data_IF_694194159228
#
_entry.id   IF_694194159228
#
_cell.length_a   1.000
_cell.length_b   1.000
_cell.length_c   1.000
_cell.angle_alpha   90.00
_cell.angle_beta   90.00
_cell.angle_gamma   90.00
#
_symmetry.space_group_name_H-M   'P 1'
#
loop_
_entity.id
_entity.type
_entity.pdbx_description
1 polymer ?
#
# COMPACT_ATOMS: atom_id res chain seq x y z
N UNK A 1 14.57 7.22 -23.00
CA UNK A 1 15.34 6.74 -22.34
C UNK A 1 16.41 5.59 -22.75
N UNK A 2 16.25 5.03 -24.40
CA UNK A 2 17.32 4.24 -25.04
C UNK A 2 17.93 5.66 -25.76
N UNK A 3 18.02 6.68 -26.14
CA UNK A 3 18.55 7.84 -26.87
C UNK A 3 19.39 8.82 -25.80
N UNK A 4 18.30 9.05 -24.81
CA UNK A 4 19.03 10.20 -23.94
C UNK A 4 19.55 9.20 -22.61
N UNK A 5 19.75 8.07 -22.40
CA UNK A 5 20.39 7.71 -21.23
C UNK A 5 19.61 7.49 -20.26
N UNK A 6 18.59 8.40 -19.98
CA UNK A 6 17.79 8.03 -18.81
C UNK A 6 15.91 8.47 -19.54
N UNK A 7 15.34 8.21 -18.75
CA UNK A 7 13.60 8.16 -18.82
C UNK A 7 13.33 10.06 -18.63
N UNK A 8 12.41 10.11 -19.30
CA UNK A 8 12.10 11.74 -19.31
C UNK A 8 10.80 12.00 -18.43
N UNK A 9 10.50 10.87 -17.62
CA UNK A 9 9.20 10.38 -16.92
C UNK A 9 9.05 9.46 -16.02
N UNK A 10 8.36 9.34 -15.04
CA UNK A 10 8.41 8.32 -14.02
C UNK A 10 7.54 7.12 -14.96
N UNK A 11 8.57 5.77 -14.84
CA UNK A 11 8.07 4.41 -15.70
C UNK A 11 7.51 3.31 -14.36
N UNK A 12 7.71 3.76 -13.25
CA UNK A 12 7.15 2.73 -12.61
C UNK A 12 6.21 2.16 -12.28
N UNK A 13 5.30 2.81 -12.82
CA UNK A 13 3.48 2.16 -13.31
C UNK A 13 3.57 1.04 -14.52
N UNK A 14 4.75 1.33 -14.87
CA UNK A 14 4.17 0.03 -16.10
C UNK A 14 5.44 -0.77 -16.36
N UNK A 15 6.20 -0.54 -14.83
CA UNK A 15 7.46 -1.32 -14.85
C UNK A 15 6.82 -2.74 -14.31
N UNK A 16 7.49 -3.82 -14.69
CA UNK A 16 6.96 -5.44 -14.29
C UNK A 16 7.29 -5.49 -12.97
N UNK A 17 8.97 -5.37 -12.62
CA UNK A 17 9.29 -5.02 -10.94
C UNK A 17 8.34 -4.52 -10.31
N UNK A 18 7.62 -3.69 -10.11
CA UNK A 18 6.07 -3.28 -9.40
C UNK A 18 5.25 -4.48 -8.65
N UNK A 19 5.38 -5.74 -9.77
CA UNK A 19 4.53 -6.54 -9.13
C UNK A 19 5.82 -7.94 -8.12
N UNK A 20 4.97 -7.72 -6.55
CA UNK A 20 5.72 -8.90 -5.71
C UNK A 20 5.95 -10.06 -6.56
N UNK A 21 6.62 -11.27 -6.14
CA UNK A 21 6.76 -12.62 -6.78
C UNK A 21 5.76 -13.77 -6.65
N UNK A 22 4.83 -12.95 -6.05
CA UNK A 22 3.17 -13.93 -6.07
C UNK A 22 2.89 -14.01 -6.92
N UNK A 23 2.81 -12.85 -7.76
CA UNK A 23 1.62 -12.49 -9.17
C UNK A 23 3.10 -13.81 -10.27
N UNK A 24 3.70 -14.12 -10.16
CA UNK A 24 4.32 -15.76 -10.69
C UNK A 24 3.64 -16.46 -10.86
N UNK A 25 2.83 -16.87 -9.63
CA UNK A 25 1.82 -18.33 -9.64
C UNK A 25 1.07 -18.06 -10.52
N UNK A 26 1.27 -19.21 -10.91
CA UNK A 26 0.68 -19.80 -13.01
C UNK A 26 -0.75 -19.90 -12.49
N UNK A 27 -1.10 -20.13 -11.33
CA UNK A 27 -2.96 -20.66 -11.00
C UNK A 27 -3.33 -19.18 -10.54
N UNK A 28 -2.69 -18.16 -9.97
CA UNK A 28 -3.12 -17.32 -10.29
C UNK A 28 -3.11 -16.18 -11.23
N UNK A 29 -2.01 -16.43 -12.14
CA UNK A 29 -2.07 -15.62 -13.15
C UNK A 29 -3.87 -16.35 -14.29
N UNK A 30 -3.62 -17.31 -14.17
CA UNK A 30 -4.73 -18.17 -15.14
C UNK A 30 -6.20 -17.37 -14.96
N UNK A 31 -6.50 -17.17 -14.04
CA UNK A 31 -7.37 -16.68 -13.14
C UNK A 31 -7.62 -15.32 -13.58
N UNK A 32 -6.69 -14.36 -12.79
CA UNK A 32 -6.33 -12.98 -13.05
C UNK A 32 -6.22 -12.43 -14.66
N UNK A 33 -5.36 -13.31 -15.56
CA UNK A 33 -5.34 -12.26 -17.07
C UNK A 33 -6.77 -12.86 -17.46
N UNK A 34 -7.31 -13.77 -17.09
CA UNK A 34 -8.88 -13.99 -18.21
C UNK A 34 -9.93 -12.91 -17.72
N UNK A 35 -10.14 -12.38 -16.21
CA UNK A 35 -10.53 -11.35 -15.59
C UNK A 35 -9.94 -9.62 -16.27
N UNK A 36 -8.71 -9.80 -16.23
CA UNK A 36 -8.22 -8.47 -17.09
C UNK A 36 -8.66 -8.16 -18.53
N UNK A 37 -8.45 -9.55 -19.35
CA UNK A 37 -8.78 -9.24 -20.69
C UNK A 37 -10.57 -9.13 -20.60
N UNK A 38 -11.09 -9.62 -19.77
CA UNK A 38 -12.85 -9.56 -20.08
C UNK A 38 -13.17 -8.22 -19.91
N UNK A 39 -12.68 -7.27 -18.83
CA UNK A 39 -12.93 -6.53 -18.52
C UNK A 39 -12.55 -5.27 -19.11
N UNK A 40 -11.69 -5.39 -19.95
CA UNK A 40 -10.66 -4.31 -21.10
C UNK A 40 -11.56 -3.62 -21.78
N UNK A 41 -12.74 -4.53 -22.15
CA UNK A 41 -13.65 -4.05 -23.17
C UNK A 41 -15.15 -3.64 -22.40
N UNK A 42 -15.30 -3.44 -21.10
CA UNK A 42 -16.30 -3.19 -20.28
C UNK A 42 -16.13 -1.95 -19.72
N UNK A 43 -17.45 -1.32 -19.26
CA UNK A 43 -17.26 -0.41 -18.91
C UNK A 43 -16.56 0.00 -17.34
N UNK A 44 -15.87 1.02 -17.15
CA UNK A 44 -15.20 0.65 -16.31
C UNK A 44 -15.41 1.78 -15.15
N UNK A 45 -16.42 1.00 -13.93
CA UNK A 45 -16.63 1.23 -12.65
C UNK A 45 -16.15 2.23 -11.72
N UNK A 46 -16.39 3.23 -11.34
CA UNK A 46 -15.50 3.74 -10.40
C UNK A 46 -15.27 3.07 -9.03
N UNK A 47 -13.76 2.52 -8.52
CA UNK A 47 -13.77 2.16 -7.55
C UNK A 47 -14.08 0.03 -7.66
N UNK A 48 -14.00 -0.82 -8.95
CA UNK A 48 -14.34 -1.61 -9.24
C UNK A 48 -13.20 -2.36 -8.62
N UNK A 49 -13.38 -3.38 -7.77
CA UNK A 49 -12.10 -4.44 -7.29
C UNK A 49 -12.06 -5.66 -8.13
N UNK A 50 -10.99 -6.57 -8.05
CA UNK A 50 -10.70 -7.36 -8.54
C UNK A 50 -12.01 -8.87 -8.05
N UNK A 51 -12.60 -10.02 -8.74
CA UNK A 51 -12.82 -10.72 -8.17
C UNK A 51 -12.51 -11.87 -8.15
N UNK A 52 -11.12 -12.34 -9.10
CA UNK A 52 -10.41 -13.54 -9.15
C UNK A 52 -9.14 -12.83 -8.09
N UNK A 53 -8.81 -14.53 -8.08
CA UNK A 53 -7.71 -14.18 -7.24
C UNK A 53 -7.66 -13.45 -6.05
N UNK A 54 -8.33 -13.95 -5.17
CA UNK A 54 -9.11 -13.63 -3.83
C UNK A 54 -8.09 -14.18 -2.88
N UNK A 55 -8.16 -14.08 -1.43
CA UNK A 55 -7.95 -14.69 -0.70
C UNK A 55 -6.49 -15.51 -0.46
N UNK A 56 -5.64 -14.32 -1.42
CA UNK A 56 -4.48 -14.70 -1.62
C UNK A 56 -3.13 -15.00 -0.53
N UNK A 57 -3.53 -13.65 0.20
CA UNK A 57 -2.78 -12.93 1.63
C UNK A 57 -4.02 -12.12 2.42
N UNK A 58 -3.87 -12.77 3.56
CA UNK A 58 -4.72 -12.07 4.77
C UNK A 58 -4.03 -11.85 5.70
N UNK A 59 -5.28 -10.69 6.52
CA UNK A 59 -4.12 -9.97 7.33
C UNK A 59 -4.32 -11.08 9.18
N UNK A 60 -3.84 -11.26 10.04
CA UNK A 60 -3.86 -12.50 10.84
C UNK A 60 -5.39 -12.42 11.59
N UNK A 61 -6.29 -10.64 11.40
CA UNK A 61 -7.64 -10.37 11.82
C UNK A 61 -8.64 -10.52 10.71
N UNK A 62 -8.28 -10.89 10.00
CA UNK A 62 -9.06 -10.90 8.97
C UNK A 62 -10.68 -11.53 8.66
N UNK A 63 -10.14 -13.22 9.46
CA UNK A 63 -11.43 -13.48 9.82
C UNK A 63 -12.92 -13.10 10.81
N UNK A 64 -12.06 -12.36 11.69
CA UNK A 64 -12.86 -11.43 13.11
C UNK A 64 -13.72 -10.27 12.59
N UNK A 65 -12.55 -9.51 11.01
CA UNK A 65 -12.94 -8.56 10.33
C UNK A 65 -14.45 -8.85 9.21
N UNK A 66 -13.96 -10.26 8.98
CA UNK A 66 -15.58 -10.66 8.06
C UNK A 66 -16.11 -10.88 9.18
N UNK A 67 -16.34 -11.46 9.97
CA UNK A 67 -17.37 -11.23 11.41
C UNK A 67 -17.89 -9.73 11.57
N UNK A 68 -17.20 -8.84 11.47
CA UNK A 68 -18.10 -8.09 11.87
C UNK A 68 -18.74 -7.04 10.35
N UNK A 69 -18.85 -7.86 9.52
CA UNK A 69 -19.60 -7.21 8.28
C UNK A 69 -18.38 -6.89 6.96
N UNK A 70 -17.48 -7.11 7.20
CA UNK A 70 -16.03 -6.36 6.40
C UNK A 70 -16.35 -6.32 4.93
N UNK A 71 -16.73 -5.64 4.32
CA UNK A 71 -16.33 -6.10 2.63
C UNK A 71 -14.98 -6.00 2.28
N UNK A 72 -14.62 -6.58 1.51
CA UNK A 72 -12.86 -6.67 0.88
C UNK A 72 -12.70 -6.36 -0.04
N UNK A 73 -11.74 -5.78 -0.41
CA UNK A 73 -10.97 -5.60 -1.77
C UNK A 73 -9.58 -6.35 -1.90
N UNK A 74 -8.96 -5.83 -2.96
CA UNK A 74 -7.89 -6.84 -3.26
C UNK A 74 -6.89 -5.84 -3.78
N UNK A 75 -5.60 -5.74 -2.37
CA UNK A 75 -4.59 -4.46 -3.13
C UNK A 75 -3.37 -5.69 -2.94
N UNK A 76 -2.20 -5.77 -3.77
CA UNK A 76 -1.56 -6.55 -3.99
C UNK A 76 -1.28 -7.93 -3.60
N UNK A 77 -3.40 -8.82 -3.89
CA UNK A 77 -2.83 -10.30 -3.12
C UNK A 77 -3.61 -9.66 -1.85
N UNK A 78 -3.33 -8.40 -1.27
CA UNK A 78 -4.16 -8.97 0.41
C UNK A 78 -5.29 -8.65 0.37
N UNK A 79 -6.30 -9.25 1.10
CA UNK A 79 -7.52 -8.61 1.20
C UNK A 79 -7.83 -7.49 2.54
N UNK A 80 -8.37 -6.13 1.91
CA UNK A 80 -8.40 -5.58 3.12
C UNK A 80 -9.36 -4.69 3.21
N UNK A 81 -10.54 -4.17 4.23
CA UNK A 81 -11.29 -3.91 4.62
C UNK A 81 -11.61 -2.70 3.89
N UNK A 82 -12.79 -2.34 3.19
CA UNK A 82 -13.48 -1.11 2.18
C UNK A 82 -14.01 -0.40 3.32
N UNK A 83 -15.07 -1.09 3.58
CA UNK A 83 -16.38 -0.88 4.54
C UNK A 83 -16.89 -1.82 5.34
N UNK A 84 -17.55 -1.68 6.16
CA UNK A 84 -18.21 -2.34 6.94
C UNK A 84 -20.06 -2.55 6.73
N UNK A 85 -20.22 -3.10 5.97
CA UNK A 85 -21.76 -3.64 6.93
C UNK A 85 -22.37 -3.97 7.79
N UNK A 86 -23.92 -3.00 8.30
CA UNK A 86 -24.27 -3.29 9.45
C UNK A 86 -24.97 -4.30 9.36
N UNK A 87 -25.73 -4.95 10.28
CA UNK A 87 -26.19 -6.28 10.86
C UNK A 87 -27.29 -5.90 9.42
N UNK A 88 -27.75 -6.87 8.86
CA UNK A 88 -28.76 -7.22 7.79
C UNK A 88 -28.67 -6.76 6.41
N UNK A 89 -27.26 -6.18 6.12
CA UNK A 89 -26.53 -5.51 4.79
C UNK A 89 -25.85 -6.17 4.37
N UNK A 90 -25.63 -6.81 3.06
CA UNK A 90 -24.64 -7.65 2.25
C UNK A 90 -23.29 -7.00 2.45
N UNK A 91 -22.48 -7.54 2.47
CA UNK A 91 -21.14 -6.59 2.60
C UNK A 91 -20.02 -6.74 0.91
N UNK A 92 -21.26 -6.49 -0.15
CA UNK A 92 -20.70 -6.68 -1.71
C UNK A 92 -20.24 -4.74 -1.82
N UNK A 93 -19.57 -4.94 -3.09
CA UNK A 93 -19.72 -3.65 -3.85
C UNK A 93 -20.91 -3.41 -5.12
N UNK A 94 -21.65 -2.53 -5.29
CA UNK A 94 -22.32 -2.27 -5.98
C UNK A 94 -21.96 -0.94 -6.67
N UNK A 95 -21.54 -1.30 -7.98
CA UNK A 95 -20.70 -0.26 -8.55
C UNK A 95 -21.76 0.62 -9.03
N UNK A 96 -22.28 1.90 -9.26
CA UNK A 96 -22.71 3.01 -9.77
C UNK A 96 -22.15 4.25 -10.21
N UNK A 97 -22.25 4.78 -11.24
CA UNK A 97 -21.50 6.47 -11.05
C UNK A 97 -22.49 7.22 -10.28
N UNK A 98 -23.32 7.15 -9.71
CA UNK A 98 -23.98 7.87 -8.66
C UNK A 98 -23.44 7.44 -7.05
N UNK A 99 -24.19 7.87 -6.48
CA UNK A 99 -23.99 6.99 -4.89
C UNK A 99 -24.09 5.84 -4.78
N UNK A 100 -22.69 5.45 -4.52
CA UNK A 100 -22.79 4.17 -4.22
C UNK A 100 -23.42 2.98 -2.93
N UNK A 101 -23.42 1.89 -2.60
CA UNK A 101 -24.33 1.52 -1.52
C UNK A 101 -23.46 1.75 -0.25
N UNK A 102 -22.01 1.56 -0.28
CA UNK A 102 -21.25 1.66 0.82
C UNK A 102 -21.40 3.44 1.43
N UNK A 103 -21.61 4.31 0.70
CA UNK A 103 -20.87 5.79 0.91
C UNK A 103 -21.70 6.39 2.23
N UNK A 104 -22.84 5.69 2.73
CA UNK A 104 -23.71 5.91 3.93
C UNK A 104 -23.00 5.22 5.13
N UNK A 105 -22.33 4.21 4.96
CA UNK A 105 -21.31 3.48 6.18
C UNK A 105 -20.48 3.79 6.01
N UNK A 106 -19.31 4.36 5.06
CA UNK A 106 -18.05 4.75 4.75
C UNK A 106 -18.10 6.02 5.80
N UNK A 107 -19.36 6.65 5.50
CA UNK A 107 -18.98 8.25 5.99
C UNK A 107 -19.78 8.19 7.70
N UNK A 108 -20.27 6.76 8.19
CA UNK A 108 -20.81 7.07 9.20
C UNK A 108 -19.09 6.30 9.79
N UNK A 109 -18.42 5.52 9.74
CA UNK A 109 -16.92 4.98 9.98
C UNK A 109 -15.86 6.08 9.91
N UNK A 110 -16.32 7.49 8.95
CA UNK A 110 -15.45 8.31 8.63
C UNK A 110 -15.37 9.00 10.64
N UNK A 111 -16.93 9.35 10.40
CA UNK A 111 -17.51 10.32 11.98
C UNK A 111 -16.95 9.32 13.12
N UNK A 112 -16.87 7.78 13.28
CA UNK A 112 -16.57 7.44 14.04
C UNK A 112 -14.93 7.02 14.38
N UNK A 113 -14.44 7.30 13.65
CA UNK A 113 -13.01 7.28 13.52
C UNK A 113 -12.89 8.98 14.00
N UNK A 114 -13.33 10.53 13.57
CA UNK A 114 -13.11 11.54 14.31
C UNK A 114 -13.57 11.58 15.58
N UNK A 115 -14.97 11.05 15.90
CA UNK A 115 -15.71 11.43 17.84
C UNK A 115 -15.16 10.27 18.74
N UNK A 116 -14.75 9.13 18.35
CA UNK A 116 -14.32 8.10 18.83
C UNK A 116 -13.12 7.70 18.49
N UNK A 117 -13.00 5.94 18.81
CA UNK A 117 -11.95 4.97 19.00
C UNK A 117 -12.06 4.63 17.40
N UNK A 118 -10.77 4.40 16.51
CA UNK A 118 -11.03 3.50 15.26
C UNK A 118 -9.74 2.71 15.27
N UNK A 119 -9.71 1.58 14.82
CA UNK A 119 -8.90 0.66 14.60
C UNK A 119 -8.41 0.03 13.59
N UNK A 120 -7.16 0.61 12.77
CA UNK A 120 -7.28 0.63 11.52
C UNK A 120 -6.14 -1.06 11.16
N UNK A 121 -6.14 -1.82 10.20
CA UNK A 121 -5.88 -2.85 9.99
C UNK A 121 -5.10 -2.79 8.97
N UNK A 122 -3.56 -2.02 9.34
CA UNK A 122 -2.44 -1.38 8.02
C UNK A 122 -1.26 -2.75 8.34
N UNK A 123 -1.74 -4.31 8.48
CA UNK A 123 -1.08 -5.41 8.28
C UNK A 123 -0.90 -5.70 6.51
N UNK A 124 -1.51 -4.75 5.51
CA UNK A 124 -0.93 -5.21 4.11
C UNK A 124 0.09 -3.87 3.51
N UNK A 125 0.48 -2.89 4.81
CA UNK A 125 1.43 -2.23 4.33
C UNK A 125 3.18 -2.79 4.17
N UNK A 126 3.66 -2.18 3.54
CA UNK A 126 5.33 -2.67 3.56
C UNK A 126 5.85 -2.14 4.67
N UNK A 127 6.93 -3.05 5.29
CA UNK A 127 7.97 -2.87 6.69
C UNK A 127 9.15 -2.81 6.40
N UNK A 128 10.06 -1.77 6.76
CA UNK A 128 11.62 -2.42 6.54
C UNK A 128 11.91 -2.17 7.46
N UNK A 129 13.14 -3.15 8.01
CA UNK A 129 14.09 -2.86 9.41
C UNK A 129 15.17 -2.12 8.94
N UNK A 130 15.80 -1.25 9.45
CA UNK A 130 17.12 -0.74 9.28
C UNK A 130 17.91 -0.91 10.40
N UNK A 131 18.84 -1.32 10.62
CA UNK A 131 19.76 -1.55 11.93
C UNK A 131 21.27 -1.39 11.44
N UNK A 132 21.86 -0.39 12.70
CA UNK A 132 22.97 -0.08 12.13
C UNK A 132 23.42 1.57 13.02
N UNK A 133 25.07 1.63 12.85
CA UNK A 133 25.09 3.16 12.85
C UNK A 133 25.40 3.99 12.30
N UNK A 134 24.99 3.85 10.88
CA UNK A 134 24.93 4.31 9.99
C UNK A 134 23.35 5.03 9.36
N UNK A 135 22.49 4.04 9.77
CA UNK A 135 20.94 4.41 9.49
C UNK A 135 20.28 5.56 9.61
N UNK A 136 20.69 6.55 10.38
CA UNK A 136 20.11 7.63 10.92
C UNK A 136 20.71 8.79 9.60
N UNK A 137 22.20 8.65 9.04
CA UNK A 137 22.58 9.63 8.36
C UNK A 137 22.30 9.11 6.82
N UNK A 138 21.54 7.74 6.73
CA UNK A 138 20.87 7.14 5.57
C UNK A 138 19.49 7.43 5.05
N UNK A 139 18.92 7.49 6.54
CA UNK A 139 17.42 8.32 6.45
C UNK A 139 17.28 9.96 6.35
N UNK A 140 18.04 10.06 7.08
CA UNK A 140 18.29 11.97 6.87
C UNK A 140 18.72 12.45 5.21
N UNK A 141 19.56 11.65 4.64
CA UNK A 141 19.62 11.41 3.33
C UNK A 141 18.68 11.46 2.23
N UNK A 142 17.84 10.54 2.49
CA UNK A 142 16.50 9.85 2.02
C UNK A 142 15.56 10.82 2.71
N UNK A 143 15.10 11.26 3.17
CA UNK A 143 13.77 12.17 3.86
C UNK A 143 13.73 13.59 3.49
N UNK A 144 12.72 13.80 3.46
CA UNK A 144 12.30 15.31 3.42
C UNK A 144 12.48 15.94 4.58
N UNK A 145 12.04 15.28 5.67
CA UNK A 145 11.99 15.46 7.05
C UNK A 145 12.78 15.37 7.59
N UNK A 146 13.13 15.71 9.16
CA UNK A 146 13.97 15.29 10.09
C UNK A 146 13.41 14.13 10.40
N UNK A 147 14.11 12.97 10.82
CA UNK A 147 14.17 11.78 11.70
C UNK A 147 15.49 11.63 12.48
N UNK A 148 16.21 12.29 12.91
CA UNK A 148 16.74 12.31 13.61
C UNK A 148 16.32 12.45 15.03
N UNK A 149 15.17 11.79 15.52
CA UNK A 149 14.04 11.88 16.76
C UNK A 149 14.63 11.04 17.79
N UNK A 150 14.08 11.46 18.70
CA UNK A 150 14.14 10.13 20.49
C UNK A 150 13.80 9.12 20.23
N UNK A 151 14.27 7.81 20.45
CA UNK A 151 13.28 6.97 20.16
C UNK A 151 12.02 6.77 20.59
N UNK A 152 11.29 6.12 19.97
CA UNK A 152 9.82 6.04 20.17
C UNK A 152 9.09 6.83 19.80
N UNK A 153 9.65 8.00 18.58
CA UNK A 153 8.78 8.98 17.89
C UNK A 153 9.19 8.15 16.33
N UNK A 154 7.45 8.90 16.27
CA UNK A 154 7.42 8.74 14.54
C UNK A 154 7.31 10.22 13.57
N UNK A 155 8.34 9.74 12.75
CA UNK A 155 8.25 10.81 11.66
C UNK A 155 7.47 10.37 10.26
N UNK A 156 6.07 11.61 9.85
CA UNK A 156 5.78 11.11 8.39
C UNK A 156 6.99 11.54 7.48
N UNK A 157 7.22 11.08 6.62
CA UNK A 157 7.53 12.01 5.72
C UNK A 157 7.95 11.53 3.98
N UNK A 158 8.29 11.99 3.09
CA UNK A 158 8.29 12.06 1.39
C UNK A 158 9.87 11.61 1.38
N UNK A 159 10.06 10.61 0.35
CA UNK A 159 11.24 10.58 -0.18
C UNK A 159 11.62 11.20 -1.46
N UNK A 160 12.62 12.01 -1.62
CA UNK A 160 12.44 12.62 -2.89
C UNK A 160 13.81 12.57 -3.39
N UNK A 161 13.58 13.02 -4.83
CA UNK A 161 14.85 12.47 -5.30
C UNK A 161 15.59 13.76 -5.77
N UNK A 162 17.10 14.12 -6.87
CA UNK A 162 17.71 14.70 -6.86
C UNK A 162 17.34 16.12 -7.70
N UNK A 163 16.22 16.20 -8.39
CA UNK A 163 15.23 16.89 -9.13
C UNK A 163 14.20 17.53 -7.82
N UNK A 164 14.09 17.09 -6.62
CA UNK A 164 13.42 17.84 -5.73
C UNK A 164 11.75 17.03 -5.73
N UNK A 165 11.82 15.77 -6.82
CA UNK A 165 10.17 15.84 -7.00
C UNK A 165 10.19 14.11 -6.12
N UNK A 166 9.25 14.27 -5.77
CA UNK A 166 8.61 13.24 -5.36
C UNK A 166 8.66 11.14 -5.72
N UNK A 167 9.00 10.67 -4.84
CA UNK A 167 9.65 9.13 -4.71
C UNK A 167 8.71 8.61 -4.25
N UNK A 168 8.74 8.40 -3.33
CA UNK A 168 7.28 7.66 -2.02
C UNK A 168 6.66 8.71 -0.87
N UNK A 169 5.86 8.07 -0.23
CA UNK A 169 5.65 8.84 1.23
C UNK A 169 5.67 7.21 2.08
N UNK A 170 6.14 7.96 3.11
CA UNK A 170 6.25 6.61 4.63
C UNK A 170 6.10 7.46 5.74
N UNK A 171 6.14 6.50 6.89
CA UNK A 171 6.28 7.04 8.26
C UNK A 171 7.74 6.01 8.66
N UNK A 172 8.56 6.98 9.30
CA UNK A 172 9.86 6.57 9.98
C UNK A 172 9.23 6.07 11.52
N UNK A 173 9.72 5.44 11.73
CA UNK A 173 9.83 5.05 13.52
C UNK A 173 11.16 4.93 14.07
N UNK A 174 11.63 5.95 15.15
CA UNK A 174 12.76 5.43 15.59
C UNK A 174 12.36 4.62 17.02
N UNK A 175 12.68 3.05 16.30
CA UNK A 175 13.25 2.23 17.35
C UNK A 175 13.92 2.12 18.88
N UNK A 176 14.60 2.13 18.13
CA UNK A 176 15.90 2.22 19.18
C UNK A 176 17.09 3.53 18.59
N UNK A 177 18.11 3.04 19.19
CA UNK A 177 19.33 4.47 18.89
C UNK A 177 19.69 4.24 17.26
N UNK A 178 20.13 2.93 16.81
CA UNK A 178 20.36 2.25 15.73
C UNK A 178 19.62 1.52 15.12
N UNK A 179 18.26 1.37 15.20
CA UNK A 179 17.20 0.74 14.91
C UNK A 179 16.43 1.70 14.75
N UNK A 180 15.49 1.83 13.25
CA UNK A 180 14.29 2.23 12.49
C UNK A 180 13.28 1.43 12.06
N UNK A 181 11.76 1.20 11.84
CA UNK A 181 10.52 0.68 11.74
C UNK A 181 10.65 1.89 10.57
N UNK A 182 10.39 1.23 9.05
CA UNK A 182 10.07 2.00 8.29
C UNK A 182 8.78 1.06 7.57
N UNK A 183 7.59 2.48 7.94
CA UNK A 183 6.04 1.70 7.16
C UNK A 183 5.58 2.85 5.57
N UNK A 184 5.54 1.98 4.43
CA UNK A 184 5.25 2.62 3.29
C UNK A 184 4.11 1.82 2.66
N UNK A 185 3.58 2.15 1.59
CA UNK A 185 2.84 1.92 0.64
C UNK A 185 2.79 0.10 0.19
N UNK A 186 1.77 -0.73 0.48
CA UNK A 186 1.77 -1.82 0.24
C UNK A 186 2.47 -1.93 -1.37
N UNK A 187 1.59 -1.31 -2.19
CA UNK A 187 2.32 -1.48 -3.76
C UNK A 187 3.50 -0.71 -3.88
N UNK A 188 4.47 0.18 -3.44
CA UNK A 188 5.63 0.45 -3.03
C UNK A 188 6.65 -0.14 -2.54
N UNK A 189 6.68 -1.32 -2.38
CA UNK A 189 7.23 -2.31 -1.16
C UNK A 189 8.56 -2.45 -2.51
N UNK A 190 8.68 -2.83 -3.80
CA UNK A 190 9.77 -3.46 -4.55
C UNK A 190 10.41 -1.87 -4.76
N UNK A 191 9.69 -0.75 -5.12
CA UNK A 191 10.17 0.95 -5.32
C UNK A 191 10.71 1.15 -4.24
N UNK A 192 10.58 1.38 -3.30
CA UNK A 192 11.41 1.94 -2.28
C UNK A 192 12.16 1.07 -2.00
N UNK A 193 12.36 -0.46 -1.58
CA UNK A 193 13.60 -1.40 -1.56
C UNK A 193 14.55 -1.24 -2.92
N UNK A 194 14.17 -0.65 -3.95
CA UNK A 194 14.86 -0.07 -5.28
C UNK A 194 15.94 1.02 -5.12
N UNK A 195 14.88 1.73 -4.41
CA UNK A 195 14.97 3.37 -3.73
C UNK A 195 16.53 3.11 -2.72
N UNK A 196 15.95 2.81 -2.09
CA UNK A 196 16.97 2.38 -0.66
C UNK A 196 17.98 2.02 -1.27
N UNK A 197 18.05 0.72 -1.66
CA UNK A 197 19.48 0.05 -1.81
C UNK A 197 19.88 1.00 -2.46
N UNK A 198 20.05 1.71 -3.97
CA UNK A 198 20.79 2.50 -4.71
C UNK A 198 21.25 3.13 -4.04
N UNK A 199 21.32 4.31 -2.66
CA UNK A 199 21.69 4.94 -2.07
C UNK A 199 22.43 4.34 -0.39
N UNK A 200 22.10 3.16 -0.35
CA UNK A 200 23.23 2.34 0.62
C UNK A 200 24.21 2.06 -0.03
N UNK A 201 25.54 2.63 0.98
CA UNK A 201 26.42 2.32 0.63
C UNK A 201 27.10 1.03 0.55
N UNK A 202 27.43 -0.10 -0.14
CA UNK A 202 27.62 -1.52 -0.09
C UNK A 202 28.99 -1.34 0.84
N UNK A 203 29.12 -1.37 2.39
CA UNK A 203 30.45 -1.50 2.49
C UNK A 203 31.43 -2.72 2.38
#
# INVERSE_FOLDING_TARGET
>A
WMIAGEPTMDLWSVDIRRFPNFHNNVNYLRERVCEVLGIHYQMAWPNREWETGRNVRKSPIHDRLAEQGACFGNKMGWERPLWYAPAGVEPVMEYAFGKQNWFDHSAAEHRAAREGVAIFDQTSFSKFVFEGKDTVDLLQYLCGNDVDVEPGQAVYTGLFNERGTFESDLTVIRDAVDRYYVVTATSQTTHDAAWIRRHTKVG
#
